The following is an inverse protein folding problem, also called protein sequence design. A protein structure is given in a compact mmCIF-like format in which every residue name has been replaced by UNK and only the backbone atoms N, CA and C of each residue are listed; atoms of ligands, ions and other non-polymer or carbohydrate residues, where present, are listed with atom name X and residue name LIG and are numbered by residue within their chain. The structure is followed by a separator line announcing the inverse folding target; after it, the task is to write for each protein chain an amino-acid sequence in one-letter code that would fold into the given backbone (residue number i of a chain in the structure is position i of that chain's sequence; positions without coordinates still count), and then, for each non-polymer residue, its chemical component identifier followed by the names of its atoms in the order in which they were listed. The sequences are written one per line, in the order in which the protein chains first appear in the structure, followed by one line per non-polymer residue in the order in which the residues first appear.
data_IF_513930835107
#
_entry.id   IF_513930835107
#
_cell.length_a   1.000
_cell.length_b   1.000
_cell.length_c   1.000
_cell.angle_alpha   90.00
_cell.angle_beta   90.00
_cell.angle_gamma   90.00
#
_symmetry.space_group_name_H-M   'P 1'
#
loop_
_entity.id
_entity.type
_entity.pdbx_description
1 polymer ?
#
# COMPACT_ATOMS: atom_id res chain seq x y z
N UNK A 1 10.35 -8.29 3.22
CA UNK A 1 8.82 -7.23 2.80
C UNK A 1 8.93 -6.41 1.48
N UNK A 2 7.65 -6.86 0.43
CA UNK A 2 8.17 -6.24 -0.71
C UNK A 2 6.62 -5.85 -1.16
N UNK A 3 6.80 -4.35 -1.74
CA UNK A 3 5.50 -3.59 -2.19
C UNK A 3 5.60 -3.35 -3.45
N UNK A 4 5.00 -4.26 -4.05
CA UNK A 4 5.20 -4.14 -5.77
C UNK A 4 3.59 -3.48 -6.57
N UNK A 5 3.17 -2.76 -7.64
CA UNK A 5 2.51 -2.30 -8.39
C UNK A 5 2.12 -3.31 -9.27
N UNK A 6 1.45 -4.09 -10.15
CA UNK A 6 0.87 -4.50 -10.71
C UNK A 6 -0.47 -3.88 -11.73
N UNK A 7 0.09 -3.32 -13.10
CA UNK A 7 -0.74 -2.87 -14.41
C UNK A 7 -1.18 -4.06 -14.90
N UNK A 8 -2.59 -4.24 -15.47
CA UNK A 8 -2.73 -4.78 -16.92
C UNK A 8 -4.25 -4.05 -17.23
N UNK A 9 -4.51 -4.75 -18.52
CA UNK A 9 -5.65 -3.41 -19.48
C UNK A 9 -4.81 -3.05 -20.47
N UNK A 10 -5.53 -2.51 -21.10
CA UNK A 10 -4.88 -2.12 -22.22
C UNK A 10 -4.94 -0.17 -21.70
N UNK A 11 -6.01 -0.20 -21.17
CA UNK A 11 -6.12 1.59 -20.89
C UNK A 11 -5.56 1.79 -19.17
N UNK A 12 -4.76 0.96 -18.25
CA UNK A 12 -4.24 0.96 -17.43
C UNK A 12 -5.27 0.96 -15.91
N UNK A 13 -6.29 0.58 -15.93
CA UNK A 13 -7.68 0.48 -15.16
C UNK A 13 -7.34 -0.38 -14.48
N UNK A 14 -6.66 -1.24 -14.55
CA UNK A 14 -6.68 -2.28 -13.50
C UNK A 14 -5.20 -2.15 -12.90
N UNK A 15 -5.31 -1.44 -11.89
CA UNK A 15 -4.06 -1.17 -10.92
C UNK A 15 -4.04 -1.43 -9.67
N UNK A 16 -3.24 -2.62 -9.34
CA UNK A 16 -3.33 -3.43 -7.24
C UNK A 16 -1.60 -3.09 -7.39
N UNK A 17 -1.56 -2.63 -5.93
CA UNK A 17 -0.74 -2.44 -5.29
C UNK A 17 -0.67 -3.91 -4.25
N UNK A 18 0.23 -4.50 -3.51
CA UNK A 18 0.31 -5.99 -3.46
C UNK A 18 1.85 -5.44 -2.21
N UNK A 19 1.45 -5.72 -0.58
CA UNK A 19 2.45 -5.81 0.10
C UNK A 19 2.55 -7.29 0.45
N UNK A 20 3.55 -8.24 -0.19
CA UNK A 20 4.41 -9.55 0.14
C UNK A 20 5.50 -10.10 0.68
N UNK A 21 5.28 -10.67 1.32
CA UNK A 21 6.38 -10.98 2.20
C UNK A 21 7.50 -12.21 1.31
N UNK A 22 7.42 -12.59 0.00
CA UNK A 22 8.31 -13.28 -1.18
C UNK A 22 8.17 -12.17 -2.28
N UNK A 23 9.40 -12.22 -2.67
CA UNK A 23 9.39 -11.90 -4.26
C UNK A 23 8.64 -12.82 -5.14
N UNK A 24 7.40 -13.30 -4.87
CA UNK A 24 6.42 -13.97 -5.95
C UNK A 24 6.25 -13.02 -6.39
N UNK A 25 5.64 -13.15 -8.13
CA UNK A 25 5.01 -12.01 -8.43
C UNK A 25 3.76 -12.57 -8.92
N UNK A 26 2.86 -13.50 -8.49
CA UNK A 26 1.59 -14.28 -8.00
C UNK A 26 0.65 -12.96 -7.09
N UNK A 27 -0.46 -12.57 -7.46
CA UNK A 27 -1.34 -11.89 -6.63
C UNK A 27 -2.02 -12.93 -5.95
N UNK A 28 -2.01 -13.08 -4.59
CA UNK A 28 -2.58 -13.75 -3.49
C UNK A 28 -2.93 -13.28 -2.33
N UNK A 29 -4.41 -12.81 -2.64
CA UNK A 29 -5.00 -12.51 -0.96
C UNK A 29 -5.27 -13.38 0.09
N UNK A 30 -4.59 -14.59 0.04
CA UNK A 30 -4.85 -15.33 1.06
C UNK A 30 -3.21 -14.96 1.71
N UNK A 31 -2.23 -14.78 1.23
CA UNK A 31 -0.40 -14.57 1.12
C UNK A 31 -0.18 -13.42 1.57
N UNK A 32 -1.11 -12.30 0.89
CA UNK A 32 -0.51 -10.77 1.04
C UNK A 32 -1.47 -9.93 0.79
N UNK A 33 -1.29 -8.80 1.14
CA UNK A 33 -2.65 -7.16 1.15
C UNK A 33 -2.52 -7.17 -0.69
N UNK A 34 -3.90 -6.80 -1.01
CA UNK A 34 -3.97 -6.59 -1.91
C UNK A 34 -5.17 -5.18 -2.10
N UNK A 35 -4.27 -4.18 -2.73
CA UNK A 35 -5.16 -2.95 -2.81
C UNK A 35 -5.58 -2.81 -4.27
N UNK A 36 -6.88 -3.18 -4.56
CA UNK A 36 -7.47 -2.80 -5.77
C UNK A 36 -8.00 -1.53 -6.35
N UNK A 37 -7.73 -1.17 -7.80
CA UNK A 37 -7.65 0.30 -7.81
C UNK A 37 -6.91 1.73 -7.73
N UNK A 38 -5.87 0.68 -6.68
CA UNK A 38 -5.27 1.98 -6.02
C UNK A 38 -3.82 2.13 -6.75
N UNK A 39 -3.34 3.06 -7.34
CA UNK A 39 -2.13 3.45 -8.23
C UNK A 39 -1.23 3.87 -7.41
N UNK A 40 -1.27 4.26 -6.16
CA UNK A 40 -0.62 4.83 -5.06
C UNK A 40 -0.97 4.32 -3.51
N UNK A 41 -0.22 4.45 -2.97
CA UNK A 41 -0.12 4.76 -1.62
C UNK A 41 0.95 5.60 -1.02
N UNK A 42 0.61 5.57 0.36
CA UNK A 42 1.70 6.06 1.25
C UNK A 42 2.24 5.61 2.31
N UNK A 43 3.36 5.54 2.81
CA UNK A 43 3.83 4.37 3.78
C UNK A 43 5.09 5.17 4.45
N UNK A 44 5.09 4.51 6.14
CA UNK A 44 6.43 4.80 6.72
C UNK A 44 6.60 3.72 7.46
N UNK A 45 7.69 3.75 8.06
CA UNK A 45 8.39 2.10 8.64
C UNK A 45 8.99 2.90 9.99
N UNK A 46 8.92 2.08 11.07
CA UNK A 46 9.34 2.20 12.39
C UNK A 46 9.78 0.87 12.24
N UNK A 47 10.58 0.76 13.26
CA UNK A 47 11.44 -0.67 13.70
C UNK A 47 10.99 -1.87 13.54
N UNK A 48 9.78 -1.88 13.86
CA UNK A 48 8.90 -3.51 13.86
C UNK A 48 7.43 -2.99 13.45
N UNK A 49 7.28 -2.00 12.54
CA UNK A 49 6.18 -1.46 12.15
C UNK A 49 6.16 -1.13 10.80
N UNK A 50 4.91 -1.37 10.11
CA UNK A 50 4.39 -1.10 7.98
C UNK A 50 3.80 0.09 8.84
N UNK A 51 3.50 1.20 8.60
CA UNK A 51 2.02 2.44 8.66
C UNK A 51 1.86 2.35 7.15
N UNK A 52 0.96 1.75 6.51
CA UNK A 52 0.45 2.02 4.91
C UNK A 52 -1.12 3.04 4.75
N UNK A 53 -0.72 4.29 4.42
CA UNK A 53 -1.99 5.41 4.53
C UNK A 53 -2.38 4.81 3.50
N UNK A 54 -3.69 4.77 3.09
CA UNK A 54 -4.57 4.10 1.77
C UNK A 54 -5.54 4.57 1.97
N UNK A 55 -6.66 4.94 0.50
CA UNK A 55 -8.07 5.49 0.39
C UNK A 55 -8.83 4.25 0.57
N UNK A 56 -8.70 3.36 0.61
CA UNK A 56 -9.24 2.37 1.22
C UNK A 56 -8.42 0.92 1.82
N UNK A 57 -8.90 0.10 3.26
CA UNK A 57 -8.21 -0.64 3.49
C UNK A 57 -8.39 -1.77 2.42
N UNK A 58 -7.33 -2.90 2.46
CA UNK A 58 -7.54 -4.13 2.44
C UNK A 58 -7.51 -5.03 3.05
N UNK A 59 -8.00 -5.85 2.63
CA UNK A 59 -8.59 -7.27 3.57
C UNK A 59 -7.23 -7.88 4.28
N UNK A 60 -7.29 -8.14 5.23
CA UNK A 60 -6.33 -8.87 6.20
C UNK A 60 -6.21 -10.09 5.56
N UNK A 61 -5.17 -10.39 4.59
CA UNK A 61 -5.00 -12.01 4.80
C UNK A 61 -4.76 -12.74 5.97
N UNK A 62 -5.28 -13.99 5.58
CA UNK A 62 -5.42 -14.61 6.76
C UNK A 62 -4.15 -15.87 7.39
N UNK A 63 -3.54 -15.94 5.87
CA UNK A 63 -2.12 -16.53 5.84
C UNK A 63 -0.68 -15.42 5.88
N UNK A 64 -0.94 -14.26 6.11
CA UNK A 64 0.34 -13.22 5.81
C UNK A 64 0.72 -13.46 7.52
N UNK A 65 1.91 -13.73 6.88
CA UNK A 65 3.31 -14.55 8.42
C UNK A 65 4.19 -13.23 7.73
N UNK A 66 4.28 -12.31 9.03
CA UNK A 66 5.94 -11.51 8.89
C UNK A 66 5.78 -11.60 10.90
N UNK A 67 7.46 -11.21 10.91
CA UNK A 67 7.84 -10.13 11.89
C UNK A 67 7.32 -9.01 12.50
N UNK A 68 7.09 -8.14 10.65
CA UNK A 68 6.48 -6.84 11.01
C UNK A 68 5.35 -6.46 11.37
N UNK A 69 4.60 -5.53 12.44
CA UNK A 69 3.06 -5.13 12.40
C UNK A 69 2.97 -4.55 11.48
N UNK A 70 1.59 -4.30 10.56
CA UNK A 70 1.15 -3.96 9.69
C UNK A 70 -0.14 -3.25 10.10
N UNK A 71 0.23 -2.18 9.53
CA UNK A 71 -1.34 -1.22 10.32
C UNK A 71 -1.62 0.01 8.76
N UNK A 72 -2.46 -0.50 8.78
CA UNK A 72 -3.47 0.38 7.56
C UNK A 72 -4.37 1.82 7.89
N UNK A 73 -3.72 2.36 7.79
CA UNK A 73 -4.83 3.77 8.43
C UNK A 73 -5.31 4.49 6.92
N UNK A 74 -6.59 4.18 7.31
CA UNK A 74 -7.69 5.25 5.90
C UNK A 74 -7.98 6.19 6.24
N UNK A 75 -7.26 6.87 4.69
CA UNK A 75 -7.76 8.68 4.93
C UNK A 75 -8.84 8.73 3.75
N UNK A 76 -9.34 10.10 4.36
CA UNK A 76 -10.33 10.54 3.86
C UNK A 76 -9.81 11.34 2.70
N UNK A 77 -10.67 11.32 1.42
CA UNK A 77 -10.11 12.36 0.25
C UNK A 77 -9.23 13.44 0.85
N UNK A 78 -9.80 14.39 1.60
CA UNK A 78 -9.36 15.72 2.42
C UNK A 78 -7.91 15.36 2.57
N UNK A 79 -7.63 14.39 3.83
CA UNK A 79 -6.37 14.19 4.00
C UNK A 79 -5.65 13.50 2.97
N UNK A 80 -5.81 12.85 2.35
CA UNK A 80 -5.08 12.29 0.97
C UNK A 80 -4.68 13.76 0.22
N UNK A 81 -5.42 14.09 -0.18
CA UNK A 81 -5.13 15.26 -1.22
C UNK A 81 -4.08 16.49 -0.69
N UNK A 82 -3.71 16.52 0.85
CA UNK A 82 -2.86 17.57 1.48
C UNK A 82 -1.63 16.97 1.31
N UNK A 83 -1.65 15.15 1.15
CA UNK A 83 -0.63 14.86 1.02
C UNK A 83 0.36 14.87 -0.15
N UNK A 84 -0.76 14.98 -1.16
CA UNK A 84 -0.26 15.39 -2.43
C UNK A 84 0.06 16.82 -2.57
N UNK A 85 -0.41 17.33 -2.31
CA UNK A 85 -0.40 19.30 -2.13
C UNK A 85 1.03 19.18 -1.62
N UNK A 86 1.69 19.88 -2.70
CA UNK A 86 3.28 20.84 -2.22
C UNK A 86 3.69 19.54 -1.77
N UNK A 87 4.49 18.34 -2.07
CA UNK A 87 5.01 17.38 -0.83
C UNK A 87 4.60 17.72 0.14
N UNK A 88 3.81 17.52 0.75
CA UNK A 88 2.68 17.41 2.04
C UNK A 88 3.44 15.72 2.56
N UNK A 89 3.55 15.10 2.24
CA UNK A 89 3.85 13.55 2.40
C UNK A 89 5.23 13.71 2.99
N UNK A 90 6.16 14.47 2.62
CA UNK A 90 8.19 14.33 2.96
C UNK A 90 7.55 15.49 3.94
N UNK A 91 7.10 16.41 4.46
CA UNK A 91 6.81 17.11 5.27
C UNK A 91 6.23 16.19 6.42
N UNK A 92 5.54 15.25 6.06
CA UNK A 92 5.23 13.98 7.27
C UNK A 92 6.51 13.19 7.52
N UNK A 93 7.17 13.16 6.74
CA UNK A 93 8.06 11.87 6.62
C UNK A 93 7.72 10.53 6.40
N UNK A 94 6.61 10.90 5.47
CA UNK A 94 6.09 9.59 4.41
C UNK A 94 6.81 9.39 3.24
N UNK A 95 6.85 8.14 2.26
CA UNK A 95 7.06 8.01 1.47
C UNK A 95 6.01 7.40 0.79
N UNK A 96 6.42 8.03 -0.97
CA UNK A 96 5.10 7.55 -1.75
C UNK A 96 5.63 6.32 -2.56
N UNK A 97 4.29 5.12 -2.96
CA UNK A 97 5.00 3.97 -3.49
C UNK A 97 3.67 4.13 -5.11
N UNK A 98 4.29 4.19 -6.26
CA UNK A 98 3.99 4.00 -7.65
C UNK A 98 4.19 2.55 -7.96
#
# INVERSE_FOLDING_TARGET
MYLKSKYWGITDDHVIIQLSTDNSSSVDSLHNYVYKGESFLFYKTSRDSLFLYVYKKAINPPQFNTKIKIAQIELPNTEMMDLFSKDGFKKKGLFKFE
#
